data_IF_824270275281
#
_entry.id   IF_824270275281
#
_cell.length_a   1.000
_cell.length_b   1.000
_cell.length_c   1.000
_cell.angle_alpha   90.00
_cell.angle_beta   90.00
_cell.angle_gamma   90.00
#
_symmetry.space_group_name_H-M   'P 1'
#
loop_
_entity.id
_entity.type
_entity.pdbx_description
1 polymer ?
#
# COMPACT_ATOMS: atom_id res chain seq x y z
N UNK A 1 16.73 15.47 26.64
CA UNK A 1 15.45 15.93 26.60
C UNK A 1 15.16 16.88 24.86
N UNK A 2 14.61 16.64 23.76
CA UNK A 2 13.58 15.92 24.20
C UNK A 2 13.35 14.96 22.97
N UNK A 3 13.06 13.51 22.87
CA UNK A 3 12.83 13.17 21.32
C UNK A 3 12.20 13.69 20.44
N UNK A 4 12.41 14.44 19.48
CA UNK A 4 11.75 15.02 18.21
C UNK A 4 10.74 13.84 17.93
N UNK A 5 9.20 14.28 18.37
CA UNK A 5 8.30 13.17 17.71
C UNK A 5 8.39 12.54 16.01
N UNK A 6 9.16 11.84 15.82
CA UNK A 6 8.85 11.83 14.18
C UNK A 6 7.06 11.86 13.94
N UNK A 7 7.54 13.09 12.92
CA UNK A 7 6.82 13.51 12.18
C UNK A 7 5.57 12.27 11.90
N UNK A 8 4.57 12.32 12.47
CA UNK A 8 3.04 10.71 12.06
C UNK A 8 2.53 11.59 10.74
N UNK A 9 3.02 11.38 9.99
CA UNK A 9 2.13 11.36 8.40
C UNK A 9 0.85 10.89 8.66
N UNK A 10 0.01 11.90 8.35
CA UNK A 10 -1.56 11.99 8.37
C UNK A 10 -2.10 10.97 7.01
N UNK A 11 -2.86 10.20 7.74
CA UNK A 11 -3.68 9.26 6.53
C UNK A 11 -4.42 10.24 5.36
N UNK A 12 -4.32 11.56 5.52
CA UNK A 12 -4.71 12.75 4.26
C UNK A 12 -3.82 13.95 3.61
N UNK A 13 -2.14 13.49 4.64
CA UNK A 13 -1.47 14.14 3.78
C UNK A 13 -1.08 13.15 3.15
N UNK A 14 -1.08 13.33 1.50
CA UNK A 14 -0.65 12.58 0.38
C UNK A 14 0.55 12.88 -0.22
N UNK A 15 0.80 13.99 0.11
CA UNK A 15 2.59 14.44 -0.21
C UNK A 15 3.28 13.67 0.52
N UNK A 16 2.91 13.62 2.11
CA UNK A 16 3.75 13.28 2.89
C UNK A 16 3.80 11.49 2.87
N UNK A 17 2.82 10.63 2.56
CA UNK A 17 2.44 9.44 2.08
C UNK A 17 3.41 9.26 1.30
N UNK A 18 3.58 9.64 0.33
CA UNK A 18 3.81 9.52 -1.28
C UNK A 18 5.68 9.61 -1.39
N UNK A 19 5.88 11.04 -0.58
CA UNK A 19 7.40 10.75 -0.78
C UNK A 19 7.88 9.40 0.64
N UNK A 20 7.38 9.14 1.48
CA UNK A 20 7.77 8.31 2.37
C UNK A 20 7.61 6.96 1.59
N UNK A 21 6.70 6.53 0.84
CA UNK A 21 6.39 5.55 -0.07
C UNK A 21 7.68 5.52 -1.18
N UNK A 22 7.90 6.39 -1.55
CA UNK A 22 8.96 6.43 -2.77
C UNK A 22 10.51 6.57 -1.95
N UNK A 23 10.49 6.76 -0.94
CA UNK A 23 11.74 6.63 -0.15
C UNK A 23 12.13 5.57 0.38
N UNK A 24 11.15 4.07 0.52
CA UNK A 24 11.28 3.37 0.94
C UNK A 24 11.07 2.18 -0.39
N UNK A 25 11.50 2.19 -1.83
CA UNK A 25 10.49 2.19 -3.15
C UNK A 25 11.58 2.67 -3.99
N UNK A 26 13.08 2.63 -3.76
CA UNK A 26 13.92 3.03 -4.79
C UNK A 26 14.03 2.52 -5.61
N UNK A 27 14.65 0.75 -5.46
CA UNK A 27 15.32 0.12 -6.36
C UNK A 27 13.66 -0.26 -6.92
N UNK A 28 14.17 -0.50 -8.64
CA UNK A 28 13.09 -0.29 -9.49
C UNK A 28 12.69 -1.89 -9.47
N UNK A 29 13.32 -2.64 -9.17
CA UNK A 29 12.71 -4.54 -9.00
C UNK A 29 11.65 -4.33 -7.76
N UNK A 30 12.29 -4.12 -6.51
CA UNK A 30 11.50 -3.77 -5.55
C UNK A 30 10.00 -3.11 -5.58
N UNK A 31 10.08 -1.67 -6.05
CA UNK A 31 8.87 -1.22 -6.77
C UNK A 31 8.05 -2.41 -7.52
N UNK A 32 8.63 -3.09 -8.53
CA UNK A 32 7.90 -3.67 -9.58
C UNK A 32 6.78 -5.07 -8.77
N UNK A 33 7.93 -5.46 -7.99
CA UNK A 33 7.32 -6.58 -7.14
C UNK A 33 6.24 -6.14 -6.08
N UNK A 34 6.30 -4.98 -5.91
CA UNK A 34 5.39 -4.45 -4.72
C UNK A 34 3.87 -4.22 -5.66
N UNK A 35 4.53 -3.59 -6.85
CA UNK A 35 2.98 -3.45 -7.72
C UNK A 35 2.67 -4.64 -8.56
N UNK A 36 3.24 -5.30 -8.87
CA UNK A 36 2.74 -6.97 -9.29
C UNK A 36 1.68 -7.70 -7.93
N UNK A 37 2.48 -7.97 -7.16
CA UNK A 37 1.96 -8.23 -6.06
C UNK A 37 1.05 -7.76 -4.80
N UNK A 38 0.73 -6.97 -4.83
CA UNK A 38 -0.04 -5.97 -3.63
C UNK A 38 -1.31 -6.36 -4.05
N UNK A 39 -2.34 -6.44 -5.24
CA UNK A 39 -3.20 -6.81 -5.54
C UNK A 39 -3.63 -8.18 -5.82
N UNK A 40 -2.82 -9.27 -5.74
CA UNK A 40 -3.22 -10.46 -5.29
C UNK A 40 -3.07 -10.75 -3.53
N UNK A 41 -2.45 -10.15 -3.08
CA UNK A 41 -2.83 -10.35 -2.07
C UNK A 41 -3.55 -9.41 -1.35
N UNK A 42 -4.38 -8.07 -2.10
CA UNK A 42 -5.73 -7.61 -1.56
C UNK A 42 -6.97 -8.70 -1.78
N UNK A 43 -6.55 -9.16 -3.46
CA UNK A 43 -7.89 -9.51 -4.17
C UNK A 43 -8.38 -11.26 -3.21
N UNK A 44 -6.71 -12.04 -2.78
CA UNK A 44 -6.69 -13.19 -1.92
C UNK A 44 -7.62 -12.90 -0.43
N UNK A 45 -7.12 -11.83 0.38
CA UNK A 45 -7.86 -10.88 1.86
C UNK A 45 -9.30 -11.02 1.11
N UNK A 46 -9.87 -10.42 0.38
CA UNK A 46 -11.36 -9.94 -0.01
C UNK A 46 -11.79 -11.63 -0.31
N UNK A 47 -11.42 -12.27 -0.77
CA UNK A 47 -11.66 -13.54 -1.36
C UNK A 47 -12.01 -15.02 0.08
N UNK A 48 -10.99 -14.32 0.99
CA UNK A 48 -11.03 -15.62 2.05
C UNK A 48 -12.32 -14.82 3.07
N UNK A 49 -12.42 -13.18 3.38
CA UNK A 49 -13.28 -12.64 4.14
C UNK A 49 -14.75 -13.10 3.62
N UNK A 50 -15.31 -13.56 2.06
CA UNK A 50 -16.83 -14.31 2.24
C UNK A 50 -16.69 -15.35 2.77
N UNK A 51 -15.85 -15.90 3.77
CA UNK A 51 -16.01 -17.12 4.43
C UNK A 51 -16.28 -17.30 5.59
N UNK A 52 -16.24 -15.73 6.41
CA UNK A 52 -16.71 -15.27 7.89
C UNK A 52 -17.70 -15.14 8.34
N UNK A 53 -18.30 -15.57 9.25
CA UNK A 53 -19.84 -15.80 9.41
C UNK A 53 -20.03 -14.82 10.33
N UNK A 54 -19.59 -13.00 9.86
CA UNK A 54 -20.10 -12.26 10.16
C UNK A 54 -21.16 -11.43 10.10
N UNK A 55 -22.20 -10.87 10.65
CA UNK A 55 -23.50 -10.41 10.33
C UNK A 55 -23.46 -8.95 9.27
N UNK A 56 -22.11 -8.45 8.94
CA UNK A 56 -21.63 -7.61 8.05
C UNK A 56 -20.82 -7.86 7.48
N UNK A 57 -20.98 -8.07 5.76
CA UNK A 57 -19.96 -9.23 4.80
C UNK A 57 -18.53 -8.47 4.78
N UNK A 58 -17.28 -8.82 5.94
CA UNK A 58 -16.54 -8.24 6.05
C UNK A 58 -15.53 -7.87 4.48
N UNK A 59 -16.08 -8.54 3.86
CA UNK A 59 -14.88 -8.55 2.81
C UNK A 59 -15.63 -7.27 1.52
N UNK A 60 -17.18 -6.59 1.98
CA UNK A 60 -17.53 -5.56 1.35
C UNK A 60 -17.34 -4.54 2.08
N UNK A 61 -17.49 -4.78 3.79
CA UNK A 61 -17.28 -3.94 4.42
C UNK A 61 -15.56 -3.37 4.34
N UNK A 62 -14.59 -3.96 4.09
CA UNK A 62 -13.39 -3.61 3.95
C UNK A 62 -13.21 -2.83 2.13
N UNK A 63 -13.91 -3.70 1.29
CA UNK A 63 -13.78 -2.67 0.41
C UNK A 63 -14.52 -1.23 0.09
N UNK A 64 -15.57 -1.08 0.90
CA UNK A 64 -15.94 0.24 1.39
C UNK A 64 -15.03 1.29 2.31
N UNK A 65 -14.35 0.83 3.06
CA UNK A 65 -13.26 1.75 3.92
C UNK A 65 -12.10 1.84 2.77
N UNK A 66 -11.69 1.00 2.22
CA UNK A 66 -10.73 1.41 1.19
C UNK A 66 -11.09 2.43 0.27
N UNK A 67 -11.91 2.37 -0.62
CA UNK A 67 -12.49 3.38 -1.30
C UNK A 67 -12.81 4.40 -0.68
N UNK A 68 -13.63 4.72 0.26
CA UNK A 68 -14.01 6.05 1.07
C UNK A 68 -12.30 6.82 1.39
N UNK A 69 -11.49 6.01 2.15
CA UNK A 69 -10.29 6.53 2.31
C UNK A 69 -9.15 6.74 1.36
N UNK A 70 -9.46 6.47 -0.20
CA UNK A 70 -8.65 6.69 -1.02
C UNK A 70 -9.34 7.78 -2.04
N UNK A 71 -10.76 7.81 -1.88
CA UNK A 71 -11.90 9.27 -2.14
C UNK A 71 -11.37 10.37 -1.50
N UNK A 72 -10.87 10.09 -0.21
CA UNK A 72 -11.19 11.10 0.70
C UNK A 72 -9.17 11.73 0.55
N UNK A 73 -8.86 10.72 -0.07
CA UNK A 73 -7.38 11.38 -0.20
C UNK A 73 -7.17 12.01 -1.61
N UNK A 74 -8.02 11.47 -2.68
CA UNK A 74 -7.64 12.03 -4.37
C UNK A 74 -8.58 11.58 -4.72
N UNK A 75 -9.86 12.65 -5.38
CA UNK A 75 -10.76 12.62 -5.78
C UNK A 75 -10.95 11.11 -7.11
N UNK A 76 -10.02 11.95 -8.07
CA UNK A 76 -9.68 11.13 -8.91
C UNK A 76 -9.36 9.68 -9.06
N UNK A 77 -7.74 9.52 -8.94
CA UNK A 77 -7.24 8.34 -8.84
C UNK A 77 -7.93 7.33 -7.86
N UNK A 78 -8.52 8.15 -6.35
CA UNK A 78 -9.35 7.67 -5.36
C UNK A 78 -10.76 6.81 -6.26
N UNK A 79 -11.09 7.55 -6.70
CA UNK A 79 -12.60 6.66 -7.44
C UNK A 79 -12.48 5.54 -8.39
N UNK A 80 -11.38 5.64 -9.17
CA UNK A 80 -10.57 4.55 -9.84
C UNK A 80 -10.03 3.59 -9.09
N UNK A 81 -9.49 3.70 -7.92
CA UNK A 81 -8.95 2.42 -7.37
C UNK A 81 -10.35 2.18 -6.35
N UNK A 82 -11.09 3.08 -6.06
CA UNK A 82 -12.47 2.07 -5.61
C UNK A 82 -13.41 1.11 -6.00
N UNK A 83 -12.93 1.72 -8.02
CA UNK A 83 -13.88 1.10 -8.61
C UNK A 83 -13.39 -0.37 -9.09
N UNK A 84 -11.43 -0.53 -8.92
CA UNK A 84 -11.18 -1.18 -8.80
C UNK A 84 -10.81 -2.44 -7.88
N UNK A 85 -11.44 -1.63 -6.42
CA UNK A 85 -11.65 -3.02 -5.14
C UNK A 85 -12.95 -2.62 -5.37
N UNK A 86 -14.09 -2.20 -5.94
CA UNK A 86 -15.22 -3.09 -6.13
C UNK A 86 -15.24 -3.97 -6.92
N UNK A 87 -14.66 -3.74 -8.05
CA UNK A 87 -14.51 -5.07 -9.02
C UNK A 87 -14.01 -6.21 -8.37
N UNK A 88 -12.96 -5.86 -7.69
CA UNK A 88 -12.02 -7.32 -7.04
C UNK A 88 -13.05 -7.80 -6.05
N UNK A 89 -13.85 -7.26 -5.34
CA UNK A 89 -14.95 -7.84 -4.51
C UNK A 89 -15.94 -8.44 -5.23
N UNK A 90 -16.87 -8.26 -5.74
CA UNK A 90 -17.52 -9.01 -7.42
C UNK A 90 -16.79 -10.14 -7.78
N UNK A 91 -15.60 -10.16 -8.30
CA UNK A 91 -14.66 -10.95 -8.51
C UNK A 91 -14.39 -12.17 -7.78
N UNK A 92 -14.11 -11.99 -6.48
CA UNK A 92 -13.62 -13.05 -5.22
C UNK A 92 -14.76 -13.28 -4.90
N UNK A 93 -15.77 -12.65 -4.73
CA UNK A 93 -17.19 -13.13 -4.37
C UNK A 93 -17.38 -14.10 -5.41
N UNK A 94 -17.45 -14.25 -6.58
CA UNK A 94 -17.72 -14.98 -7.65
C UNK A 94 -16.84 -16.28 -7.77
N UNK A 95 -16.11 -15.92 -7.35
CA UNK A 95 -14.82 -17.03 -7.38
C UNK A 95 -15.01 -17.75 -5.67
N UNK A 96 -15.23 -17.32 -4.71
CA UNK A 96 -15.72 -18.11 -3.30
C UNK A 96 -16.66 -19.37 -3.77
N UNK A 97 -17.69 -18.69 -4.57
CA UNK A 97 -19.31 -19.53 -4.57
C UNK A 97 -18.91 -20.28 -5.30
N UNK A 98 -17.91 -20.21 -6.63
CA UNK A 98 -16.78 -21.45 -7.07
C UNK A 98 -16.50 -22.55 -6.44
N UNK A 99 -16.03 -21.90 -5.62
CA UNK A 99 -14.76 -22.84 -5.23
C UNK A 99 -14.52 -23.36 -4.22
N UNK A 100 -15.91 -22.91 -2.99
CA UNK A 100 -15.87 -23.44 -1.77
C UNK A 100 -14.76 -22.98 -0.91
N UNK A 101 -14.92 -23.08 0.54
CA UNK A 101 -13.91 -23.03 1.33
C UNK A 101 -12.53 -23.72 1.45
N UNK A 102 -12.35 -24.35 0.82
CA UNK A 102 -11.18 -25.39 1.41
C UNK A 102 -10.67 -25.52 0.16
N UNK A 103 -11.05 -24.88 -1.25
CA UNK A 103 -10.26 -24.70 -2.50
C UNK A 103 -9.88 -23.09 -2.37
N UNK A 104 -10.90 -22.53 -1.73
CA UNK A 104 -9.96 -21.13 -1.78
C UNK A 104 -9.02 -20.43 -0.53
N UNK A 105 -9.20 -21.80 0.29
CA UNK A 105 -7.95 -21.22 1.49
C UNK A 105 -6.33 -21.81 0.92
N UNK A 106 -6.53 -23.18 0.08
CA UNK A 106 -5.37 -23.09 -0.59
C UNK A 106 -4.83 -22.17 -1.13
N UNK A 107 -5.59 -21.91 -2.19
CA UNK A 107 -4.91 -20.46 -3.59
C UNK A 107 -4.80 -19.33 -2.10
N UNK A 108 -5.20 -18.96 -1.27
CA UNK A 108 -4.83 -17.82 -0.21
C UNK A 108 -3.86 -18.29 -0.06
N UNK A 109 -3.60 -19.31 1.07
CA UNK A 109 -2.59 -19.61 1.69
C UNK A 109 -1.22 -19.75 0.56
N UNK A 110 -1.39 -20.37 -0.41
CA UNK A 110 -0.43 -20.31 -1.85
C UNK A 110 0.02 -19.04 -2.38
N UNK A 111 -0.90 -17.90 -2.39
CA UNK A 111 -0.75 -16.25 -3.02
C UNK A 111 -0.03 -15.72 -1.70
N UNK A 112 -0.55 -15.70 -0.84
CA UNK A 112 -0.18 -14.86 0.31
C UNK A 112 1.23 -15.00 0.65
N UNK A 113 1.94 -16.06 0.58
CA UNK A 113 3.17 -16.77 0.96
C UNK A 113 4.00 -16.70 0.09
N UNK A 114 3.73 -16.63 -1.51
CA UNK A 114 4.51 -16.38 -2.76
C UNK A 114 4.79 -15.14 -1.97
N UNK A 115 3.34 -14.23 -2.32
CA UNK A 115 3.58 -12.65 -2.25
C UNK A 115 4.46 -11.84 -1.15
N UNK A 116 3.83 -12.61 -0.22
CA UNK A 116 5.02 -11.58 1.36
C UNK A 116 6.46 -12.56 1.06
N UNK A 117 6.69 -13.29 0.52
CA UNK A 117 7.78 -13.85 0.76
C UNK A 117 8.80 -13.12 -0.41
N UNK A 118 8.38 -12.37 -1.45
CA UNK A 118 9.05 -11.61 -2.10
C UNK A 118 8.84 -10.16 -2.14
N UNK A 119 7.76 -9.57 -1.23
CA UNK A 119 7.49 -8.24 -0.79
C UNK A 119 8.63 -8.23 0.37
N UNK A 120 8.99 -8.97 1.44
CA UNK A 120 9.80 -9.01 2.03
C UNK A 120 11.60 -9.08 1.91
N UNK A 121 11.23 -10.02 1.25
CA UNK A 121 12.91 -9.93 0.34
C UNK A 121 13.35 -9.12 -0.45
N UNK A 122 12.53 -8.40 -1.36
CA UNK A 122 12.65 -6.91 -1.57
C UNK A 122 12.83 -5.83 -1.14
N UNK A 123 12.32 -5.63 0.37
CA UNK A 123 12.81 -4.76 1.25
C UNK A 123 14.19 -5.18 1.45
N UNK A 124 14.65 -6.66 2.37
CA UNK A 124 15.39 -6.71 2.64
C UNK A 124 16.95 -6.86 2.02
N UNK A 125 16.90 -7.60 0.85
CA UNK A 125 18.13 -7.75 -0.64
C UNK A 125 18.07 -6.10 -1.04
N UNK A 126 17.06 -4.82 -1.36
CA UNK A 126 17.10 -3.72 -1.90
C UNK A 126 17.56 -2.66 -1.12
N UNK A 127 16.51 -2.35 0.00
CA UNK A 127 16.57 -1.31 0.78
C UNK A 127 17.14 -1.29 1.75
N UNK A 128 17.48 -2.28 2.70
CA UNK A 128 17.74 -2.88 3.69
C UNK A 128 17.30 -2.03 5.04
N UNK A 129 16.42 -1.51 4.38
CA UNK A 129 14.88 -0.65 5.33
C UNK A 129 13.84 -1.24 4.82
N UNK A 130 12.70 -0.89 6.42
CA UNK A 130 11.14 -1.06 6.20
C UNK A 130 10.65 -0.03 6.53
N UNK A 131 9.43 -0.57 6.87
CA UNK A 131 8.27 0.53 7.91
C UNK A 131 8.92 -0.14 9.15
N UNK A 132 8.51 0.55 9.76
CA UNK A 132 8.42 0.11 11.46
C UNK A 132 7.31 0.11 12.24
N UNK A 133 6.80 -0.70 13.10
CA UNK A 133 5.70 -1.01 13.51
C UNK A 133 4.95 0.19 13.58
N UNK A 134 5.41 1.06 13.92
CA UNK A 134 4.22 2.01 14.47
C UNK A 134 3.68 2.71 12.86
N UNK A 135 4.69 2.57 11.97
CA UNK A 135 3.84 2.67 10.56
C UNK A 135 3.04 1.90 9.64
N UNK A 136 2.79 0.41 10.37
CA UNK A 136 2.68 -0.47 9.73
C UNK A 136 0.43 0.36 9.36
N UNK A 137 -0.33 0.75 10.31
CA UNK A 137 -1.79 1.14 10.20
C UNK A 137 -1.70 1.77 8.69
N UNK A 138 -1.38 2.95 8.53
CA UNK A 138 -1.42 3.90 7.50
C UNK A 138 -0.48 3.28 6.56
N UNK A 139 0.49 2.21 6.78
CA UNK A 139 0.93 1.40 5.09
C UNK A 139 0.07 0.24 4.76
N UNK A 140 -0.05 0.01 5.34
CA UNK A 140 -1.37 -1.47 4.86
C UNK A 140 -2.57 -0.80 4.47
N UNK A 141 -2.95 0.41 4.86
CA UNK A 141 -4.28 1.24 4.52
C UNK A 141 -3.85 1.88 3.00
N UNK A 142 -2.83 2.77 3.27
CA UNK A 142 -2.54 4.04 2.28
C UNK A 142 -1.53 3.23 1.29
N UNK A 143 -0.64 1.77 1.35
CA UNK A 143 0.36 1.39 0.44
C UNK A 143 -0.38 0.87 -1.37
N UNK A 144 -1.60 0.11 -1.01
CA UNK A 144 -2.11 -0.24 -2.44
C UNK A 144 -2.38 1.13 -3.01
N UNK A 145 -2.62 1.63 -2.37
CA UNK A 145 -3.24 3.89 -3.57
C UNK A 145 -1.89 3.96 -3.76
N UNK A 146 -0.68 3.64 -2.95
CA UNK A 146 0.16 4.67 -3.71
C UNK A 146 1.05 4.26 -3.97
N UNK A 147 1.01 2.71 -4.46
CA UNK A 147 1.20 1.66 -5.49
C UNK A 147 0.76 2.30 -6.82
N UNK A 148 -0.29 2.39 -6.28
CA UNK A 148 -2.11 2.53 -7.93
C UNK A 148 -1.24 3.81 -8.38
N UNK A 149 -1.07 5.15 -7.43
CA UNK A 149 -0.83 6.36 -8.23
C UNK A 149 0.75 6.66 -8.28
N UNK A 150 1.47 5.75 -8.27
CA UNK A 150 2.88 5.51 -8.69
C UNK A 150 2.65 4.87 -10.15
N UNK A 151 1.38 4.02 -10.64
CA UNK A 151 1.30 3.24 -11.87
C UNK A 151 1.16 4.79 -12.50
N UNK A 152 -0.32 5.36 -12.14
CA UNK A 152 -0.94 6.41 -12.76
C UNK A 152 0.35 7.39 -13.29
N UNK A 153 1.22 7.72 -12.19
CA UNK A 153 1.96 8.52 -12.44
C UNK A 153 2.93 8.38 -13.56
N UNK A 154 3.60 6.97 -13.66
CA UNK A 154 4.41 6.34 -14.21
C UNK A 154 4.03 5.97 -15.70
N UNK A 155 2.80 5.80 -15.77
CA UNK A 155 2.28 5.05 -17.59
C UNK A 155 1.30 6.29 -18.03
N UNK A 156 0.89 7.20 -17.41
CA UNK A 156 -0.23 8.09 -17.52
C UNK A 156 0.17 9.91 -17.53
N UNK A 157 1.39 10.35 -16.35
CA UNK A 157 1.98 11.67 -15.78
C UNK A 157 0.80 12.21 -15.03
N UNK A 158 -0.18 11.29 -14.52
CA UNK A 158 -1.37 11.87 -13.75
C UNK A 158 -0.10 12.18 -12.59
N UNK A 159 -0.91 13.42 -11.98
CA UNK A 159 -0.77 14.19 -10.84
C UNK A 159 -2.00 14.63 -10.36
N UNK A 160 -2.41 14.72 -8.46
CA UNK A 160 -3.35 14.70 -7.85
C UNK A 160 -3.45 16.56 -8.38
N UNK A 161 -2.54 17.35 -8.57
CA UNK A 161 -2.82 18.67 -8.96
C UNK A 161 -1.23 19.30 -9.23
N UNK A 162 -0.98 20.47 -10.26
CA UNK A 162 0.05 20.79 -10.54
C UNK A 162 1.28 21.07 -9.86
N UNK A 163 2.14 19.98 -10.04
CA UNK A 163 3.58 20.41 -8.94
C UNK A 163 3.55 19.35 -7.99
N UNK A 164 2.61 18.54 -8.00
CA UNK A 164 2.68 17.35 -6.71
C UNK A 164 3.86 16.74 -6.88
N UNK A 165 4.45 16.16 -7.78
CA UNK A 165 5.68 15.40 -7.93
C UNK A 165 6.81 16.12 -7.45
N UNK A 166 6.72 17.22 -7.58
CA UNK A 166 7.97 18.64 -7.65
C UNK A 166 7.87 18.49 -5.57
N UNK A 167 6.88 19.17 -5.37
CA UNK A 167 6.25 18.51 -3.65
C UNK A 167 7.05 17.50 -3.07
N UNK A 168 6.46 16.36 -3.57
CA UNK A 168 6.54 14.92 -3.17
C UNK A 168 8.61 14.68 -3.09
N UNK A 169 9.01 15.34 -4.14
CA UNK A 169 10.64 14.92 -3.99
C UNK A 169 11.30 15.62 -3.28
N UNK A 170 11.07 16.85 -3.24
CA UNK A 170 11.61 17.96 -2.05
C UNK A 170 11.14 17.32 -0.27
N UNK A 171 10.14 16.95 -0.58
CA UNK A 171 9.38 16.40 1.04
C UNK A 171 10.94 14.97 0.92
N UNK A 172 10.83 14.11 0.09
CA UNK A 172 11.48 12.84 -0.07
C UNK A 172 12.93 13.22 0.22
N UNK A 173 13.45 14.40 -0.27
CA UNK A 173 15.11 14.23 -0.40
C UNK A 173 15.20 14.73 1.17
N UNK A 174 14.01 15.84 1.79
CA UNK A 174 14.39 16.49 3.12
C UNK A 174 14.41 15.11 4.10
N UNK A 175 13.49 14.11 3.89
CA UNK A 175 13.46 12.62 5.26
C UNK A 175 14.63 11.90 4.77
N UNK A 176 15.23 11.95 3.39
CA UNK A 176 15.95 11.47 3.44
C UNK A 176 17.44 11.52 3.63
N UNK A 177 17.89 13.16 4.03
CA UNK A 177 18.70 14.06 4.89
C UNK A 177 18.25 13.71 6.32
N UNK A 178 17.23 14.17 6.67
CA UNK A 178 17.16 13.88 7.81
C UNK A 178 17.73 12.37 8.78
N UNK A 179 17.23 11.28 7.31
CA UNK A 179 17.13 10.02 7.88
C UNK A 179 19.08 9.68 8.19
N UNK A 180 19.91 10.52 7.15
CA UNK A 180 21.61 10.09 6.93
C UNK A 180 22.08 10.74 8.15
N UNK A 181 21.50 12.15 8.65
CA UNK A 181 21.92 12.97 9.78
C UNK A 181 21.95 11.90 11.07
N UNK A 182 20.10 11.00 11.16
CA UNK A 182 19.84 10.13 12.21
C UNK A 182 20.84 9.38 12.10
N UNK A 183 21.22 8.90 11.23
CA UNK A 183 22.31 7.53 11.19
C UNK A 183 23.75 7.69 11.59
N UNK A 184 24.48 8.75 10.88
CA UNK A 184 25.79 9.11 11.68
C UNK A 184 25.87 9.75 13.31
N UNK A 185 24.92 10.06 13.83
CA UNK A 185 24.69 10.57 15.41
C UNK A 185 24.71 9.37 15.67
N UNK A 186 23.94 8.59 15.74
CA UNK A 186 24.12 7.12 16.24
C UNK A 186 25.10 6.17 16.19
N UNK A 187 26.40 6.97 15.04
CA UNK A 187 27.20 5.93 15.06
C UNK A 187 28.72 6.38 15.68
N UNK A 188 28.52 7.89 16.12
CA UNK A 188 28.99 8.47 16.95
C UNK A 188 29.27 8.43 18.32
#
# INVERSE_FOLDING_TARGET
MGAKAAHRRGVLDLEAQFAFFRSQHRHPVNAAAHALLTWPILFTNLLILHFLPLPVPPALALTLAYAAAYLAVDRRAGALAGLLFVAAWAASRALAARLGFALSWKLVLATQLFCWTWQFLGHGLFEKNGPTVSDLPEVFLMEPFLIFLQILNKLFGYEPYPGFCKNVERKMEADLRESRELQQRKTT
#
